data_IF_463462106438
#
_entry.id   IF_463462106438
#
_cell.length_a   1.000
_cell.length_b   1.000
_cell.length_c   1.000
_cell.angle_alpha   90.00
_cell.angle_beta   90.00
_cell.angle_gamma   90.00
#
_symmetry.space_group_name_H-M   'P 1'
#
loop_
_entity.id
_entity.type
_entity.pdbx_description
1 polymer ?
#
# COMPACT_ATOMS: atom_id res chain seq x y z
N UNK A 1 -13.12 -17.11 -23.79
CA UNK A 1 -14.29 -18.08 -23.31
C UNK A 1 -15.11 -17.68 -23.81
N UNK A 2 -15.37 -18.72 -24.44
CA UNK A 2 -16.73 -18.76 -25.07
C UNK A 2 -18.14 -18.90 -23.89
N UNK A 3 -19.22 -18.17 -24.06
CA UNK A 3 -19.93 -17.66 -23.15
C UNK A 3 -21.41 -18.15 -23.92
N UNK A 4 -22.66 -18.15 -23.29
CA UNK A 4 -23.77 -18.42 -23.36
C UNK A 4 -24.11 -19.63 -24.02
N UNK A 5 -23.53 -20.55 -23.67
CA UNK A 5 -23.69 -22.03 -24.10
C UNK A 5 -22.95 -22.47 -25.53
N UNK A 6 -21.99 -21.67 -25.55
CA UNK A 6 -21.10 -21.58 -26.87
C UNK A 6 -21.82 -20.75 -28.17
N UNK A 7 -22.47 -19.74 -27.79
CA UNK A 7 -23.31 -18.72 -28.46
C UNK A 7 -22.61 -18.00 -29.12
N UNK A 8 -21.39 -17.63 -28.12
CA UNK A 8 -20.53 -16.47 -27.94
C UNK A 8 -19.23 -16.69 -28.20
N UNK A 9 -18.14 -16.62 -29.16
CA UNK A 9 -17.02 -17.01 -29.22
C UNK A 9 -15.90 -16.12 -28.22
N UNK A 10 -16.60 -14.66 -28.19
CA UNK A 10 -15.74 -13.58 -27.55
C UNK A 10 -16.51 -12.86 -27.02
N UNK A 11 -16.46 -12.55 -25.19
CA UNK A 11 -17.06 -11.91 -24.39
C UNK A 11 -15.95 -11.21 -24.00
N UNK A 12 -16.27 -9.72 -23.90
CA UNK A 12 -15.41 -8.07 -23.62
C UNK A 12 -15.77 -8.02 -22.09
N UNK A 13 -15.09 -8.55 -21.07
CA UNK A 13 -15.12 -8.67 -19.78
C UNK A 13 -14.31 -7.21 -19.26
N UNK A 14 -13.88 -6.10 -20.19
CA UNK A 14 -13.20 -5.02 -20.20
C UNK A 14 -13.90 -3.99 -18.75
N UNK A 15 -15.39 -3.48 -19.00
CA UNK A 15 -16.08 -3.32 -17.92
C UNK A 15 -16.28 -3.73 -16.65
N UNK A 16 -15.98 -5.05 -16.33
CA UNK A 16 -16.28 -5.95 -15.09
C UNK A 16 -14.57 -5.94 -14.99
N UNK A 17 -13.40 -5.95 -15.73
CA UNK A 17 -11.97 -5.88 -15.06
C UNK A 17 -12.05 -4.45 -14.78
N UNK A 18 -11.96 -3.78 -14.97
CA UNK A 18 -12.41 -1.84 -14.87
C UNK A 18 -12.70 -1.92 -13.47
N UNK A 19 -14.13 -1.96 -13.36
CA UNK A 19 -14.97 -1.79 -11.94
C UNK A 19 -14.13 -2.90 -10.60
N UNK A 20 -13.54 -4.18 -11.16
CA UNK A 20 -12.72 -4.94 -10.42
C UNK A 20 -11.54 -4.14 -10.15
N UNK A 21 -10.57 -3.24 -10.77
CA UNK A 21 -9.81 -2.93 -10.49
C UNK A 21 -9.54 -2.04 -9.27
N UNK A 22 -10.79 -0.93 -9.23
CA UNK A 22 -10.80 -0.40 -7.47
C UNK A 22 -10.63 -1.02 -6.67
N UNK A 23 -11.24 -2.21 -6.38
CA UNK A 23 -11.00 -2.95 -5.27
C UNK A 23 -9.56 -3.92 -4.73
N UNK A 24 -9.03 -3.63 -6.23
CA UNK A 24 -7.55 -4.46 -6.17
C UNK A 24 -6.44 -3.73 -5.53
N UNK A 25 -7.17 -2.38 -6.07
CA UNK A 25 -6.00 -1.30 -5.71
C UNK A 25 -6.08 -1.15 -3.96
N UNK A 26 -7.21 -1.06 -4.05
CA UNK A 26 -7.54 -0.65 -2.61
C UNK A 26 -6.80 -1.88 -1.15
N UNK A 27 -6.81 -3.19 -2.16
CA UNK A 27 -6.36 -4.29 -1.70
C UNK A 27 -5.19 -3.97 -0.76
N UNK A 28 -4.52 -3.84 -2.25
CA UNK A 28 -2.75 -3.79 -2.66
C UNK A 28 -2.23 -2.16 -1.47
N UNK A 29 -3.23 -1.15 -0.87
CA UNK A 29 -2.72 0.10 -0.52
C UNK A 29 -2.82 -0.61 1.17
N UNK A 30 -3.41 -2.15 1.32
CA UNK A 30 -3.98 -2.21 2.57
C UNK A 30 -2.55 -3.08 2.95
N UNK A 31 -2.24 -3.84 1.81
CA UNK A 31 -0.61 -4.71 2.08
C UNK A 31 0.34 -3.84 1.91
N UNK A 32 0.10 -3.28 1.65
CA UNK A 32 1.74 -2.14 1.46
C UNK A 32 1.55 -1.05 2.94
N UNK A 33 0.48 -0.59 3.05
CA UNK A 33 0.17 -0.14 4.37
C UNK A 33 0.64 -1.05 6.02
N UNK A 34 0.21 -2.24 5.57
CA UNK A 34 0.57 -2.91 6.77
C UNK A 34 2.10 -3.38 6.56
N UNK A 35 2.64 -4.03 5.79
CA UNK A 35 4.29 -3.93 5.24
C UNK A 35 4.36 -2.93 6.01
N UNK A 36 4.47 -1.82 5.46
CA UNK A 36 5.25 -0.40 5.96
C UNK A 36 5.43 -0.48 7.24
N UNK A 37 3.72 -0.64 7.84
CA UNK A 37 3.77 -0.42 9.32
C UNK A 37 4.40 -1.83 10.10
N UNK A 38 4.58 -2.75 9.87
CA UNK A 38 5.51 -3.94 10.52
C UNK A 38 6.80 -3.45 10.60
N UNK A 39 7.29 -3.10 8.82
CA UNK A 39 8.70 -2.62 8.78
C UNK A 39 9.20 -1.45 10.10
N UNK A 40 8.41 -0.01 10.01
CA UNK A 40 8.84 0.54 11.33
C UNK A 40 8.24 0.28 12.46
N UNK A 41 7.90 -0.85 12.80
CA UNK A 41 8.06 -1.73 14.35
C UNK A 41 8.94 -2.16 13.84
N UNK A 42 9.75 -2.97 13.10
CA UNK A 42 10.76 -3.41 13.26
C UNK A 42 12.33 -2.82 13.51
N UNK A 43 11.89 -1.38 12.82
CA UNK A 43 13.07 -0.83 13.15
C UNK A 43 13.59 0.07 14.44
N UNK A 44 12.48 -0.05 14.97
CA UNK A 44 11.87 0.58 16.29
C UNK A 44 13.01 0.21 17.66
N UNK A 45 13.14 -1.16 16.83
CA UNK A 45 13.74 -2.24 18.01
C UNK A 45 15.05 -1.64 18.60
N UNK A 46 16.06 -1.45 17.73
CA UNK A 46 17.01 -1.05 17.53
C UNK A 46 17.54 0.31 17.48
N UNK A 47 17.67 1.39 17.83
CA UNK A 47 17.25 2.76 16.97
C UNK A 47 18.70 2.79 17.64
N UNK A 48 19.72 2.78 18.11
CA UNK A 48 21.34 2.74 17.97
C UNK A 48 22.00 2.74 16.77
N UNK A 49 21.14 1.95 15.86
CA UNK A 49 21.28 2.22 13.98
C UNK A 49 20.53 2.78 13.48
N UNK A 50 21.00 3.61 12.27
CA UNK A 50 20.06 4.75 11.63
C UNK A 50 20.21 4.04 10.40
N UNK A 51 18.95 4.06 9.19
CA UNK A 51 18.96 4.18 7.94
C UNK A 51 19.47 5.46 6.97
N UNK A 52 19.09 5.12 5.96
CA UNK A 52 19.44 6.44 4.78
C UNK A 52 18.35 7.44 5.51
N UNK A 53 18.47 8.94 5.16
CA UNK A 53 17.82 9.90 5.21
C UNK A 53 16.47 9.83 4.93
N UNK A 54 16.51 8.92 3.29
CA UNK A 54 15.08 8.67 2.75
C UNK A 54 14.28 7.99 3.73
N UNK A 55 14.70 6.81 3.94
CA UNK A 55 14.49 5.50 5.07
C UNK A 55 13.62 6.29 6.32
N UNK A 56 14.47 7.49 6.98
CA UNK A 56 14.25 7.80 7.96
C UNK A 56 13.17 8.72 8.20
N UNK A 57 12.71 9.64 6.61
CA UNK A 57 11.73 10.51 7.10
C UNK A 57 10.22 9.68 6.51
N UNK A 58 10.36 8.35 5.66
CA UNK A 58 8.96 7.57 6.19
C UNK A 58 8.95 7.18 6.85
N UNK A 59 10.24 6.39 7.87
CA UNK A 59 9.64 6.24 9.37
C UNK A 59 9.18 6.99 9.88
N UNK A 60 9.68 8.76 10.10
CA UNK A 60 8.98 9.65 10.53
C UNK A 60 7.57 9.71 10.03
N UNK A 61 7.14 9.93 8.96
CA UNK A 61 5.72 10.01 8.50
C UNK A 61 5.16 8.96 8.91
N UNK A 62 5.22 7.46 8.89
CA UNK A 62 4.91 6.71 9.63
C UNK A 62 4.13 6.64 10.72
N UNK A 63 5.37 7.34 11.84
CA UNK A 63 5.03 7.61 13.59
C UNK A 63 4.41 8.44 13.26
N UNK A 64 4.02 9.40 12.45
CA UNK A 64 2.68 10.47 12.78
C UNK A 64 1.87 9.70 12.62
N UNK A 65 1.28 8.96 12.29
CA UNK A 65 0.05 8.52 12.07
C UNK A 65 -0.42 6.75 12.54
N UNK A 66 0.69 5.98 12.98
CA UNK A 66 0.41 5.24 14.00
C UNK A 66 1.71 4.70 15.24
N UNK A 67 1.12 4.58 16.04
CA UNK A 67 2.43 4.68 17.51
C UNK A 67 3.35 3.07 17.39
N UNK A 68 4.07 3.51 18.45
CA UNK A 68 4.67 1.61 18.45
C UNK A 68 3.64 1.28 19.11
N UNK A 69 3.86 -0.38 19.05
CA UNK A 69 2.91 -1.54 19.39
C UNK A 69 3.67 -1.93 20.40
N UNK A 70 3.48 -1.18 21.64
CA UNK A 70 4.02 -1.83 23.28
C UNK A 70 3.20 -2.88 23.69
N UNK A 71 2.09 -3.39 23.30
CA UNK A 71 1.20 -3.84 23.79
C UNK A 71 0.52 -4.22 23.08
N UNK A 72 -0.50 -5.38 22.90
CA UNK A 72 -1.30 -5.84 22.31
C UNK A 72 -2.94 -5.24 21.96
N UNK A 73 -2.94 -4.44 20.16
CA UNK A 73 -4.64 -3.86 20.75
C UNK A 73 -5.09 -3.67 18.88
N UNK A 74 -5.99 -3.24 19.27
CA UNK A 74 -7.14 -3.18 18.02
C UNK A 74 -6.54 -2.40 16.80
N UNK A 75 -5.76 -3.18 15.71
CA UNK A 75 -5.11 -2.43 14.74
C UNK A 75 -5.82 -2.05 13.77
N UNK A 76 -7.34 -2.40 13.15
CA UNK A 76 -7.96 -1.70 12.27
C UNK A 76 -8.04 -0.37 11.53
N UNK A 77 -7.88 0.57 13.23
CA UNK A 77 -7.42 1.93 12.92
C UNK A 77 -6.64 2.14 12.06
N UNK A 78 -5.04 1.75 12.65
CA UNK A 78 -3.43 1.48 12.02
C UNK A 78 -3.83 1.58 10.38
N UNK A 79 -4.45 0.28 10.19
CA UNK A 79 -4.28 -0.23 8.98
C UNK A 79 -5.24 0.59 8.43
N UNK A 80 -6.37 1.06 8.46
CA UNK A 80 -7.31 1.78 7.81
C UNK A 80 -6.16 3.25 7.63
N UNK A 81 -5.26 3.90 8.67
CA UNK A 81 -4.56 4.95 8.69
C UNK A 81 -3.71 4.74 7.39
N UNK A 82 -2.87 3.86 7.54
CA UNK A 82 -1.60 3.22 6.56
C UNK A 82 -2.23 3.08 5.29
N UNK A 83 -3.33 2.38 4.78
CA UNK A 83 -4.20 2.37 3.60
C UNK A 83 -4.06 3.44 2.80
N UNK A 84 -4.60 4.88 3.93
CA UNK A 84 -5.42 6.10 3.34
C UNK A 84 -3.74 6.34 2.91
N UNK A 85 -2.37 6.75 3.66
CA UNK A 85 -0.92 7.05 3.92
C UNK A 85 -1.09 6.21 2.45
N UNK A 86 -0.79 4.90 1.98
CA UNK A 86 -0.29 4.57 0.49
C UNK A 86 -0.92 4.89 -0.63
N UNK A 87 -2.40 5.83 -0.32
CA UNK A 87 -3.09 5.63 -1.21
C UNK A 87 -2.70 7.43 -1.78
N UNK A 88 -2.53 8.43 -1.35
CA UNK A 88 -2.17 9.61 -0.73
C UNK A 88 -0.95 10.12 -0.39
N UNK A 89 -0.36 9.39 -0.22
CA UNK A 89 1.28 9.27 0.18
C UNK A 89 2.04 10.58 -1.19
N UNK A 90 2.78 11.62 -0.82
CA UNK A 90 3.98 12.52 -1.54
C UNK A 90 4.76 11.40 -1.42
N UNK A 91 5.12 10.48 -2.66
CA UNK A 91 6.38 9.87 -2.27
C UNK A 91 7.44 11.25 -2.90
N UNK A 92 8.81 10.92 -2.39
CA UNK A 92 9.91 11.57 -2.43
C UNK A 92 10.32 11.37 -4.12
N UNK A 93 11.17 12.30 -4.28
CA UNK A 93 11.48 12.15 -5.72
C UNK A 93 12.12 11.28 -6.68
N UNK A 94 12.81 10.45 -5.30
CA UNK A 94 14.00 9.10 -6.06
C UNK A 94 12.35 8.06 -6.06
N UNK A 95 11.84 8.37 -5.37
CA UNK A 95 11.05 6.99 -5.33
C UNK A 95 9.89 7.36 -6.65
N UNK A 96 9.39 8.64 -7.04
CA UNK A 96 8.61 8.80 -7.92
C UNK A 96 9.07 8.86 -9.34
N UNK A 97 10.76 8.74 -9.30
CA UNK A 97 11.79 8.13 -10.66
C UNK A 97 11.62 6.89 -10.59
N UNK A 98 10.99 6.00 -9.82
CA UNK A 98 10.55 4.66 -10.17
C UNK A 98 9.32 4.41 -10.91
N UNK A 99 8.28 5.01 -11.13
CA UNK A 99 7.09 4.67 -11.26
C UNK A 99 7.24 4.87 -12.83
N UNK A 100 5.88 3.60 -13.34
CA UNK A 100 6.12 3.72 -15.18
C UNK A 100 5.84 5.29 -15.25
N UNK A 101 6.35 5.63 -16.62
CA UNK A 101 6.09 7.09 -17.37
C UNK A 101 4.85 6.68 -17.91
N UNK A 102 3.95 7.51 -17.41
CA UNK A 102 2.78 7.41 -18.13
C UNK A 102 2.97 8.14 -20.01
N UNK A 103 2.95 7.37 -20.85
CA UNK A 103 2.99 7.53 -22.19
C UNK A 103 1.92 8.03 -22.56
#
# INVERSE_FOLDING_TARGET
LPTSANQEDHVSMATYGARRLADMVNNAAVVVGVEAMAAAQGMEFDRSLKSSPLIEAQFAAIRQRVAFLEQDRYLAPDIDAMREWALQADWPAPLRACQPSHA
#
